data_IF_023013500674
#
_entry.id   IF_023013500674
#
_cell.length_a   1.000
_cell.length_b   1.000
_cell.length_c   1.000
_cell.angle_alpha   90.00
_cell.angle_beta   90.00
_cell.angle_gamma   90.00
#
_symmetry.space_group_name_H-M   'P 1'
#
loop_
_entity.id
_entity.type
_entity.pdbx_description
1 polymer ?
#
# COMPACT_ATOMS: atom_id res chain seq x y z
N UNK A 1 4.93 7.62 9.17
CA UNK A 1 3.58 6.59 9.33
C UNK A 1 2.80 5.86 8.68
N UNK A 2 3.03 4.36 8.07
CA UNK A 2 2.60 4.20 6.84
C UNK A 2 1.60 3.87 7.26
N UNK A 3 0.92 3.21 8.09
CA UNK A 3 -0.16 2.79 8.60
C UNK A 3 -1.12 4.40 7.91
N UNK A 4 -0.75 5.44 8.82
CA UNK A 4 -1.83 6.40 8.45
C UNK A 4 -1.70 7.22 6.77
N UNK A 5 -0.46 6.69 6.16
CA UNK A 5 -0.94 6.78 4.64
C UNK A 5 -2.23 5.91 4.20
N UNK A 6 -1.53 4.93 4.45
CA UNK A 6 -3.50 3.95 4.11
C UNK A 6 -4.18 4.11 4.49
N UNK A 7 -4.49 4.72 5.36
CA UNK A 7 -5.64 5.15 6.01
C UNK A 7 -6.00 6.52 5.20
N UNK A 8 -5.44 7.21 4.35
CA UNK A 8 -5.50 8.93 4.11
C UNK A 8 -6.36 8.70 2.22
N UNK A 9 -7.20 9.32 2.40
CA UNK A 9 -7.13 9.74 0.85
C UNK A 9 -6.50 10.22 0.10
N UNK A 10 -5.51 11.38 0.92
CA UNK A 10 -4.34 12.11 -0.08
C UNK A 10 -3.33 12.53 1.34
N UNK A 11 -2.44 12.46 0.65
CA UNK A 11 -0.90 12.31 1.79
C UNK A 11 -0.41 14.41 1.24
N UNK A 12 -0.14 15.00 2.45
CA UNK A 12 0.22 16.31 2.05
C UNK A 12 1.32 16.33 3.19
N UNK A 13 2.67 16.98 2.91
CA UNK A 13 3.57 17.01 3.54
C UNK A 13 4.36 18.18 3.69
N UNK A 14 5.17 18.72 4.70
CA UNK A 14 5.72 20.40 4.65
C UNK A 14 7.06 20.16 3.70
N UNK A 15 7.41 18.61 4.20
CA UNK A 15 9.10 18.43 3.85
C UNK A 15 8.86 17.33 3.14
N UNK A 16 10.26 17.79 1.92
CA UNK A 16 10.05 16.37 0.86
C UNK A 16 10.53 17.18 -0.33
N UNK A 17 10.74 15.68 -1.02
CA UNK A 17 10.37 16.34 -2.74
C UNK A 17 10.01 14.75 -3.12
N UNK A 18 10.20 15.01 -4.76
CA UNK A 18 9.31 13.99 -5.40
C UNK A 18 10.04 12.40 -5.15
N UNK A 19 10.94 12.26 -4.60
CA UNK A 19 12.18 10.83 -3.53
C UNK A 19 11.81 10.80 -2.50
N UNK A 20 11.18 11.43 -2.16
CA UNK A 20 10.69 11.13 -0.72
C UNK A 20 9.70 9.74 -0.51
N UNK A 21 9.83 9.09 0.69
CA UNK A 21 9.59 8.08 0.81
C UNK A 21 7.83 8.41 1.02
N UNK A 22 7.55 9.36 1.42
CA UNK A 22 5.67 9.54 1.29
C UNK A 22 5.59 9.69 0.48
N UNK A 23 5.88 10.16 -0.79
CA UNK A 23 5.86 10.30 -2.28
C UNK A 23 5.92 9.31 -3.22
N UNK A 24 6.88 8.60 -2.71
CA UNK A 24 6.68 7.17 -3.20
C UNK A 24 5.96 5.78 -3.29
N UNK A 25 5.66 6.23 -1.62
CA UNK A 25 4.54 5.32 -1.11
C UNK A 25 3.04 5.77 -1.54
N UNK A 26 2.88 7.11 -1.23
CA UNK A 26 1.58 7.71 -1.81
C UNK A 26 1.30 7.29 -3.50
N UNK A 27 2.47 7.38 -4.35
CA UNK A 27 2.66 7.27 -5.86
C UNK A 27 2.04 5.71 -5.84
N UNK A 28 2.29 4.70 -5.68
CA UNK A 28 2.54 3.09 -5.74
C UNK A 28 0.83 2.89 -5.10
N UNK A 29 0.29 3.42 -3.86
CA UNK A 29 -1.07 3.68 -3.69
C UNK A 29 -2.05 4.56 -4.82
N UNK A 30 -1.50 5.06 -5.53
CA UNK A 30 -2.35 5.83 -6.79
C UNK A 30 -3.06 6.69 -5.88
N UNK A 31 -2.50 7.02 -5.09
CA UNK A 31 -3.35 8.43 -3.90
C UNK A 31 -2.38 9.29 -4.35
N UNK A 32 -3.13 10.72 -4.26
CA UNK A 32 -2.93 12.38 -4.37
C UNK A 32 -1.77 12.88 -3.35
N UNK A 33 -0.93 12.87 -3.86
CA UNK A 33 0.38 13.40 -2.98
C UNK A 33 0.91 14.73 -3.06
N UNK A 34 0.97 15.53 -2.20
CA UNK A 34 1.78 16.94 -2.35
C UNK A 34 2.79 16.70 -1.33
N UNK A 35 4.06 17.23 -1.41
CA UNK A 35 5.31 17.01 -0.82
C UNK A 35 6.06 18.68 -1.00
N UNK A 36 6.93 18.80 0.38
CA UNK A 36 7.48 20.04 0.11
C UNK A 36 6.45 21.23 0.18
N UNK A 37 5.50 21.56 0.87
CA UNK A 37 4.97 22.95 1.34
C UNK A 37 5.26 23.43 2.17
N UNK A 38 6.56 24.19 1.52
CA UNK A 38 6.88 24.20 2.66
C UNK A 38 6.27 25.84 3.70
N UNK A 39 5.18 26.12 2.84
CA UNK A 39 4.35 26.94 3.43
C UNK A 39 3.40 26.30 4.54
N UNK A 40 3.54 25.18 4.58
CA UNK A 40 2.42 24.20 5.83
C UNK A 40 3.39 24.21 6.82
N UNK A 41 2.59 24.41 7.93
CA UNK A 41 2.52 24.46 9.58
C UNK A 41 1.48 23.37 10.22
N UNK A 42 1.75 22.82 10.74
CA UNK A 42 1.33 21.61 11.51
C UNK A 42 1.36 22.14 13.24
N UNK A 43 0.22 22.17 13.98
CA UNK A 43 0.41 22.23 14.81
C UNK A 43 -0.93 20.95 15.59
N UNK A 44 0.22 19.76 16.38
CA UNK A 44 -0.43 18.37 16.19
C UNK A 44 -1.27 18.46 17.42
N UNK A 45 -0.97 19.65 18.36
CA UNK A 45 -1.83 19.78 19.85
C UNK A 45 -3.01 20.50 19.62
N UNK A 46 -3.15 21.51 19.05
CA UNK A 46 -4.51 21.77 18.88
C UNK A 46 -5.12 21.43 17.35
N UNK A 47 -4.55 20.16 16.53
CA UNK A 47 -5.09 20.04 15.34
C UNK A 47 -5.39 20.72 14.20
N UNK A 48 -4.08 22.01 14.00
CA UNK A 48 -4.45 22.74 13.40
C UNK A 48 -3.50 22.77 11.93
N UNK A 49 -4.10 23.11 10.65
CA UNK A 49 -2.57 23.18 9.59
C UNK A 49 -3.21 24.78 9.58
N UNK A 50 -1.94 25.29 9.46
CA UNK A 50 -1.55 26.40 8.80
C UNK A 50 -0.74 26.84 7.53
N UNK A 51 -2.01 27.58 6.65
CA UNK A 51 -1.10 28.12 5.26
C UNK A 51 -1.00 29.05 5.33
N UNK A 52 -0.06 29.86 5.23
CA UNK A 52 0.18 31.30 5.42
C UNK A 52 -1.06 32.30 6.63
N UNK A 53 -1.70 33.11 6.30
CA UNK A 53 -2.32 33.04 7.33
C UNK A 53 -3.98 32.47 7.57
N UNK A 54 -3.96 31.58 6.63
CA UNK A 54 -5.19 30.79 6.79
C UNK A 54 -4.39 29.58 8.10
N UNK A 55 -6.18 29.17 8.57
CA UNK A 55 -6.17 28.62 9.75
C UNK A 55 -7.62 26.80 8.80
N UNK A 56 -6.90 26.06 8.68
CA UNK A 56 -7.31 24.97 8.83
C UNK A 56 -7.62 24.24 9.85
N UNK A 57 -8.96 23.61 10.69
CA UNK A 57 -8.97 22.96 11.79
C UNK A 57 -9.12 21.21 11.06
N UNK A 58 -9.00 20.41 12.02
CA UNK A 58 -9.32 19.18 11.82
C UNK A 58 -10.92 19.04 11.74
N UNK A 59 -11.18 17.81 10.75
CA UNK A 59 -12.27 17.90 10.39
C UNK A 59 -12.62 18.49 9.19
N UNK A 60 -12.28 19.44 8.66
CA UNK A 60 -12.06 20.71 7.65
C UNK A 60 -12.07 20.02 5.92
N UNK A 61 -12.70 19.94 5.57
CA UNK A 61 -12.55 19.17 3.87
C UNK A 61 -11.75 20.03 3.31
N UNK A 62 -10.77 19.60 2.35
CA UNK A 62 -9.76 20.17 1.52
C UNK A 62 -9.87 19.29 0.37
N UNK A 63 -9.12 19.96 -0.35
CA UNK A 63 -8.64 19.15 -2.04
C UNK A 63 -7.60 19.20 -2.23
N UNK A 64 -6.89 18.18 -2.90
CA UNK A 64 -5.20 18.20 -3.14
C UNK A 64 -5.24 17.76 -4.88
N UNK A 65 -4.17 18.39 -5.15
CA UNK A 65 -4.02 18.24 -6.18
C UNK A 65 -2.39 17.92 -6.79
N UNK A 66 -2.29 16.64 -6.47
CA UNK A 66 -1.23 16.30 -6.64
C UNK A 66 -0.29 16.71 -7.99
N UNK A 67 -0.86 17.07 -9.23
CA UNK A 67 -0.45 17.51 -10.50
C UNK A 67 0.58 19.00 -10.58
N UNK A 68 -0.31 20.09 -10.12
CA UNK A 68 -0.46 21.07 -9.72
C UNK A 68 0.15 21.59 -9.08
N UNK A 69 0.11 20.46 -7.53
CA UNK A 69 0.69 21.08 -6.46
C UNK A 69 -0.28 22.10 -5.66
N UNK A 70 -1.64 22.33 -5.84
CA UNK A 70 -2.43 23.25 -5.11
C UNK A 70 -3.29 22.65 -4.23
N UNK A 71 -3.62 23.09 -3.31
CA UNK A 71 -4.77 22.67 -2.03
C UNK A 71 -5.68 23.54 -2.29
N UNK A 72 -6.54 23.06 -2.02
CA UNK A 72 -8.20 24.03 -2.40
C UNK A 72 -8.70 23.73 -0.91
N UNK A 73 -9.29 24.63 -0.26
CA UNK A 73 -10.32 24.55 1.19
C UNK A 73 -11.37 24.33 0.26
N UNK A 74 -12.34 23.22 0.99
CA UNK A 74 -13.19 22.30 0.25
C UNK A 74 -13.29 21.48 -0.48
N UNK A 75 -14.61 21.16 -1.14
CA UNK A 75 -14.68 20.34 -2.11
C UNK A 75 -14.55 20.49 -3.37
N UNK A 76 -13.61 19.98 -4.21
CA UNK A 76 -13.60 20.72 -5.96
C UNK A 76 -13.78 19.58 -6.41
N UNK A 77 -14.39 19.62 -7.44
CA UNK A 77 -14.93 18.65 -8.88
C UNK A 77 -13.42 17.95 -9.09
N UNK A 78 -13.32 16.96 -8.67
CA UNK A 78 -12.18 16.02 -9.12
C UNK A 78 -12.51 15.27 -10.40
N UNK A 79 -11.41 14.97 -11.39
CA UNK A 79 -11.62 14.33 -12.41
C UNK A 79 -10.95 13.18 -12.26
N UNK A 80 -10.98 11.58 -12.47
CA UNK A 80 -9.92 10.66 -12.57
C UNK A 80 -9.40 11.22 -14.20
N UNK A 81 -8.19 10.79 -14.21
CA UNK A 81 -6.89 10.60 -14.94
C UNK A 81 -7.05 9.75 -16.00
N UNK A 82 -7.73 10.04 -16.88
CA UNK A 82 -7.85 9.04 -18.28
C UNK A 82 -7.21 9.09 -18.64
N UNK A 83 -6.46 7.65 -19.79
CA UNK A 83 -5.34 7.84 -20.91
C UNK A 83 -5.98 8.51 -21.97
N UNK A 84 -4.99 9.19 -22.68
CA UNK A 84 -5.93 10.80 -23.17
C UNK A 84 -5.21 9.65 -24.53
N UNK A 85 -6.59 10.07 -25.77
CA UNK A 85 -5.64 9.10 -27.14
C UNK A 85 -4.47 9.45 -27.50
N UNK A 86 -4.01 10.46 -27.38
CA UNK A 86 -2.52 10.91 -27.33
C UNK A 86 -1.78 10.01 -26.74
N UNK A 87 -1.79 9.89 -25.93
CA UNK A 87 -1.02 9.17 -25.10
C UNK A 87 -0.92 7.39 -25.37
N UNK A 88 -2.24 6.93 -25.48
CA UNK A 88 -2.55 5.85 -26.45
C UNK A 88 -1.80 5.49 -27.41
N UNK A 89 -2.18 6.64 -28.36
CA UNK A 89 -1.16 6.51 -29.50
C UNK A 89 -0.02 6.51 -29.61
N UNK A 90 1.24 7.40 -28.94
CA UNK A 90 2.09 6.77 -28.50
C UNK A 90 2.99 6.05 -27.63
N UNK A 91 1.58 5.06 -26.87
CA UNK A 91 1.94 3.39 -27.03
C UNK A 91 2.03 2.88 -27.52
N UNK A 92 1.47 2.83 -28.58
CA UNK A 92 1.47 1.90 -29.55
C UNK A 92 2.40 2.28 -30.39
N UNK A 93 2.97 3.27 -30.73
CA UNK A 93 3.82 3.43 -31.27
C UNK A 93 5.29 3.06 -30.24
N UNK A 94 5.64 3.31 -29.46
CA UNK A 94 6.40 2.46 -28.79
C UNK A 94 6.49 1.16 -28.35
N UNK A 95 5.05 0.20 -28.67
CA UNK A 95 4.71 -1.34 -28.85
C UNK A 95 5.67 -1.99 -29.96
N UNK A 96 5.49 -1.01 -31.08
CA UNK A 96 5.94 -1.72 -32.54
C UNK A 96 7.83 -1.33 -32.30
N UNK A 97 8.38 -0.34 -31.65
CA UNK A 97 9.63 -0.45 -31.76
C UNK A 97 10.42 -1.06 -30.48
N UNK A 98 9.98 -1.37 -29.32
CA UNK A 98 10.65 -1.90 -28.44
C UNK A 98 10.42 -3.63 -28.22
N UNK A 99 11.70 -4.12 -28.23
CA UNK A 99 12.19 -5.52 -27.95
C UNK A 99 12.10 -6.43 -26.68
N UNK A 100 12.16 -5.19 -25.37
CA UNK A 100 11.81 -5.82 -24.09
C UNK A 100 10.26 -5.82 -24.10
N UNK A 101 9.55 -6.58 -23.00
CA UNK A 101 8.46 -6.73 -22.20
C UNK A 101 8.31 -5.70 -21.25
N UNK A 102 7.31 -5.55 -21.11
CA UNK A 102 7.36 -4.71 -19.56
C UNK A 102 6.35 -5.65 -18.22
N UNK A 103 7.10 -5.42 -17.31
CA UNK A 103 6.37 -6.17 -16.29
C UNK A 103 6.45 -5.34 -14.93
N UNK A 104 5.52 -5.49 -14.28
CA UNK A 104 4.76 -4.58 -13.00
C UNK A 104 5.19 -5.44 -11.96
N UNK A 105 5.27 -5.10 -11.14
CA UNK A 105 5.17 -5.39 -9.49
C UNK A 105 3.47 -5.06 -9.31
N UNK A 106 2.86 -6.32 -9.04
CA UNK A 106 1.78 -6.30 -8.29
C UNK A 106 1.50 -7.55 -7.32
N UNK A 107 0.89 -7.27 -6.29
CA UNK A 107 0.55 -8.69 -5.23
C UNK A 107 -0.90 -8.89 -4.90
N UNK A 108 -1.53 -8.04 -5.11
CA UNK A 108 -3.07 -8.79 -4.93
C UNK A 108 -3.84 -8.33 -6.78
N UNK A 109 -4.82 -8.85 -6.59
CA UNK A 109 -6.01 -9.01 -7.83
C UNK A 109 -6.31 -7.48 -8.48
N UNK A 110 -6.74 -6.70 -7.82
CA UNK A 110 -6.82 -5.36 -8.04
C UNK A 110 -5.76 -4.56 -8.64
N UNK A 111 -4.34 -4.82 -8.23
CA UNK A 111 -3.03 -4.51 -9.06
C UNK A 111 -2.69 -4.99 -9.90
N UNK A 112 -3.33 -6.62 -10.29
CA UNK A 112 -3.05 -7.02 -11.60
C UNK A 112 -3.42 -6.85 -12.42
N UNK A 113 -5.25 -6.55 -12.12
CA UNK A 113 -6.07 -6.25 -13.23
C UNK A 113 -5.71 -4.33 -13.57
N UNK A 114 -5.10 -3.49 -12.73
CA UNK A 114 -4.73 -2.10 -13.32
C UNK A 114 -3.47 -2.30 -13.91
N UNK A 115 -2.91 -3.54 -13.67
CA UNK A 115 -1.54 -3.85 -14.19
C UNK A 115 -1.53 -3.62 -15.62
N UNK A 116 -2.42 -4.72 -15.82
CA UNK A 116 -3.23 -5.41 -17.54
C UNK A 116 -3.75 -3.89 -18.01
N UNK A 117 -4.84 -3.49 -17.68
CA UNK A 117 -5.58 -1.96 -18.07
C UNK A 117 -4.39 -0.97 -18.66
N UNK A 118 -2.92 -0.93 -17.80
CA UNK A 118 -1.91 -0.46 -18.66
C UNK A 118 -0.89 -0.68 -19.52
N UNK A 119 -1.06 -1.90 -19.67
CA UNK A 119 -0.68 -2.82 -20.67
C UNK A 119 1.02 -3.55 -20.03
N UNK A 120 0.74 -4.09 -19.35
CA UNK A 120 1.66 -4.77 -18.19
C UNK A 120 1.63 -6.37 -19.26
N UNK A 121 2.79 -6.97 -19.29
CA UNK A 121 2.96 -8.12 -19.98
C UNK A 121 3.36 -9.29 -19.19
N UNK A 122 3.24 -9.52 -17.82
CA UNK A 122 3.30 -10.05 -16.58
C UNK A 122 3.84 -9.64 -15.64
N UNK A 123 3.74 -10.31 -14.55
CA UNK A 123 4.64 -9.41 -13.35
C UNK A 123 5.74 -9.90 -12.78
N UNK A 124 6.26 -9.05 -12.74
CA UNK A 124 8.04 -8.93 -12.19
C UNK A 124 8.46 -8.99 -11.17
N UNK A 125 7.79 -8.76 -9.63
CA UNK A 125 8.00 -9.23 -8.70
C UNK A 125 6.27 -9.18 -8.31
N UNK A 126 6.17 -10.11 -7.71
CA UNK A 126 5.01 -10.59 -6.52
C UNK A 126 5.63 -10.38 -4.84
N UNK A 127 5.30 -9.91 -3.89
CA UNK A 127 6.04 -9.95 -2.85
C UNK A 127 4.90 -10.63 -2.06
N UNK A 128 5.06 -12.08 -1.61
CA UNK A 128 4.07 -12.47 -0.96
C UNK A 128 3.75 -12.22 0.84
N UNK A 129 4.45 -11.15 1.25
CA UNK A 129 4.88 -11.07 2.97
C UNK A 129 3.53 -9.83 2.18
N UNK A 130 3.13 -8.89 1.35
CA UNK A 130 2.40 -7.91 1.12
C UNK A 130 1.04 -8.66 0.70
N UNK A 131 0.39 -9.58 0.99
CA UNK A 131 -0.96 -10.43 0.80
C UNK A 131 -1.21 -10.53 2.29
N UNK A 132 -0.20 -10.58 3.53
CA UNK A 132 -0.95 -10.49 4.82
C UNK A 132 -0.75 -9.13 6.12
N UNK A 133 -0.49 -8.49 4.89
CA UNK A 133 -0.95 -6.96 5.85
C UNK A 133 -2.30 -6.36 6.37
N UNK A 134 -3.35 -7.23 5.63
CA UNK A 134 -4.46 -7.37 6.22
C UNK A 134 -4.91 -7.44 7.21
N UNK A 135 -5.84 -6.72 8.45
CA UNK A 135 -6.12 -6.61 9.84
C UNK A 135 -6.09 -8.01 10.03
N UNK A 136 -6.84 -8.97 9.40
CA UNK A 136 -7.42 -10.48 9.29
C UNK A 136 -6.38 -11.29 9.55
N UNK A 137 -5.14 -11.34 8.46
CA UNK A 137 -4.36 -12.04 8.17
C UNK A 137 -3.34 -11.75 9.34
N UNK A 138 -3.03 -10.43 9.45
CA UNK A 138 -1.58 -10.24 10.18
C UNK A 138 -1.54 -10.68 11.39
N UNK A 139 -2.43 -11.08 12.37
CA UNK A 139 -2.66 -11.52 13.47
C UNK A 139 -1.88 -13.00 13.75
N UNK A 140 -3.08 -13.48 12.23
CA UNK A 140 -2.20 -14.93 11.45
C UNK A 140 -0.62 -15.03 11.24
N UNK A 141 -0.26 -13.97 10.84
CA UNK A 141 1.22 -14.07 10.26
C UNK A 141 2.30 -14.03 11.68
N UNK A 142 1.72 -12.81 12.70
CA UNK A 142 2.76 -13.06 14.29
C UNK A 142 2.15 -14.02 14.55
N UNK A 143 1.31 -14.64 14.91
CA UNK A 143 1.53 -16.37 15.35
C UNK A 143 2.50 -17.43 15.05
N UNK A 144 2.90 -17.13 13.61
CA UNK A 144 3.47 -17.85 12.84
C UNK A 144 4.87 -17.40 13.35
N UNK A 145 5.51 -16.20 13.33
CA UNK A 145 6.26 -15.82 13.80
C UNK A 145 7.03 -15.89 15.13
N UNK A 146 6.00 -15.60 16.08
CA UNK A 146 6.28 -15.69 17.34
C UNK A 146 5.95 -17.21 18.15
N UNK A 147 5.78 -18.28 17.01
CA UNK A 147 5.98 -19.79 17.58
C UNK A 147 6.88 -20.21 17.76
N UNK A 148 6.78 -20.46 19.11
CA UNK A 148 8.15 -21.42 19.66
C UNK A 148 8.23 -22.41 18.90
N UNK A 149 7.24 -23.48 18.74
CA UNK A 149 7.54 -25.24 18.32
C UNK A 149 6.91 -24.91 17.14
N UNK A 150 7.64 -26.19 16.45
CA UNK A 150 6.73 -26.23 14.74
C UNK A 150 5.54 -26.83 14.73
N UNK A 151 5.20 -27.29 16.27
CA UNK A 151 3.73 -27.62 16.19
C UNK A 151 2.58 -26.05 15.78
N UNK A 152 2.91 -25.53 16.47
CA UNK A 152 2.27 -23.72 16.60
C UNK A 152 2.34 -23.29 15.18
N UNK A 153 3.79 -22.71 14.62
CA UNK A 153 4.10 -22.77 13.27
C UNK A 153 3.29 -23.43 12.45
N UNK A 154 2.77 -24.90 12.60
CA UNK A 154 2.05 -25.29 11.63
C UNK A 154 0.74 -24.95 12.02
N UNK A 155 0.05 -24.74 12.95
CA UNK A 155 -1.52 -24.26 12.84
C UNK A 155 -1.92 -22.98 12.58
N UNK A 156 -0.37 -22.19 12.60
CA UNK A 156 -0.40 -21.13 12.51
C UNK A 156 -0.29 -21.17 10.85
N UNK A 157 0.77 -21.61 9.85
CA UNK A 157 0.32 -22.10 8.59
C UNK A 157 -1.04 -22.47 7.85
N UNK A 158 -1.51 -23.45 8.62
CA UNK A 158 -2.84 -23.98 7.98
C UNK A 158 -3.61 -22.73 7.91
N UNK A 159 -3.68 -22.09 8.61
CA UNK A 159 -4.85 -21.25 8.91
C UNK A 159 -4.75 -19.72 7.54
N UNK A 160 -3.11 -19.60 7.37
CA UNK A 160 -2.81 -18.58 5.83
C UNK A 160 -2.34 -19.56 5.00
N UNK A 161 -2.49 -20.87 4.30
CA UNK A 161 -2.38 -21.35 3.16
C UNK A 161 -3.85 -21.37 2.45
N UNK A 162 -5.12 -21.25 3.02
CA UNK A 162 -6.65 -21.39 1.91
C UNK A 162 -6.01 -19.80 1.52
N UNK A 163 -5.70 -18.56 2.32
CA UNK A 163 -5.89 -17.44 2.27
C UNK A 163 -5.17 -16.82 0.66
N UNK A 164 -3.54 -17.66 1.15
CA UNK A 164 -2.61 -17.18 0.27
C UNK A 164 -2.87 -17.92 -1.01
N UNK A 165 -3.71 -19.46 -0.85
CA UNK A 165 -4.09 -19.90 -2.26
C UNK A 165 -5.02 -19.19 -3.02
N UNK A 166 -6.04 -19.00 -2.30
CA UNK A 166 -7.44 -17.57 -3.01
C UNK A 166 -6.58 -16.84 -3.80
N UNK A 167 -5.50 -16.05 -2.89
CA UNK A 167 -5.20 -15.01 -3.69
C UNK A 167 -4.11 -15.12 -4.56
N UNK A 168 -3.43 -16.25 -5.00
CA UNK A 168 -2.50 -17.20 -6.15
C UNK A 168 -3.67 -17.29 -6.92
N UNK A 169 -4.87 -18.12 -6.83
CA UNK A 169 -5.77 -18.31 -7.57
C UNK A 169 -6.12 -17.48 -8.23
N UNK A 170 -6.62 -16.18 -8.05
CA UNK A 170 -7.44 -15.04 -8.51
C UNK A 170 -6.01 -14.35 -9.25
N UNK A 171 -5.08 -13.96 -8.59
CA UNK A 171 -4.04 -13.38 -9.70
C UNK A 171 -3.67 -14.81 -10.65
N UNK A 172 -3.46 -15.45 -10.79
CA UNK A 172 -3.49 -16.58 -11.81
C UNK A 172 -4.69 -16.43 -13.02
N UNK A 173 -5.98 -16.31 -12.68
CA UNK A 173 -7.14 -15.92 -13.31
C UNK A 173 -6.79 -14.80 -13.89
N UNK A 174 -6.34 -13.54 -13.51
CA UNK A 174 -6.41 -12.49 -14.01
C UNK A 174 -5.14 -12.01 -14.89
N UNK A 175 -3.73 -13.16 -14.59
CA UNK A 175 -3.39 -12.83 -15.44
C UNK A 175 -2.84 -13.99 -16.77
N UNK A 176 -4.14 -14.97 -16.51
CA UNK A 176 -3.63 -15.92 -17.86
C UNK A 176 -3.07 -15.68 -18.51
N UNK A 177 -2.10 -16.47 -18.73
CA UNK A 177 -0.92 -16.56 -20.15
C UNK A 177 0.00 -15.51 -20.08
N UNK A 178 -0.08 -14.87 -18.92
CA UNK A 178 1.10 -14.13 -18.54
C UNK A 178 1.84 -14.48 -17.68
N UNK A 179 3.34 -14.48 -17.53
CA UNK A 179 4.61 -14.68 -16.51
C UNK A 179 4.26 -13.48 -15.83
N UNK A 180 4.47 -15.00 -14.41
CA UNK A 180 4.36 -14.12 -13.18
C UNK A 180 5.58 -14.21 -11.93
N UNK A 181 6.30 -13.71 -11.55
CA UNK A 181 7.43 -14.19 -11.10
C UNK A 181 7.21 -13.86 -9.31
N UNK A 182 7.14 -14.57 -8.59
CA UNK A 182 6.53 -14.99 -7.19
C UNK A 182 8.14 -15.34 -6.54
N UNK A 183 8.08 -14.39 -5.50
CA UNK A 183 8.90 -13.71 -4.30
C UNK A 183 8.50 -14.66 -3.12
N UNK A 184 9.58 -15.59 -2.81
CA UNK A 184 8.63 -16.72 -1.50
C UNK A 184 8.48 -15.99 -0.39
N UNK A 185 8.04 -16.51 0.34
CA UNK A 185 7.48 -15.46 1.93
C UNK A 185 8.96 -15.13 2.40
N UNK A 186 8.78 -13.88 2.71
CA UNK A 186 10.42 -13.51 3.05
C UNK A 186 10.01 -12.32 3.87
N UNK A 187 9.37 -12.24 5.44
CA UNK A 187 8.27 -11.64 6.44
C UNK A 187 9.74 -11.14 6.82
N UNK A 188 9.62 -9.38 6.69
CA UNK A 188 10.81 -8.40 7.19
C UNK A 188 9.90 -8.07 8.49
N UNK A 189 10.42 -8.45 9.50
CA UNK A 189 9.88 -8.87 11.21
C UNK A 189 9.49 -7.72 11.56
N UNK A 190 10.08 -6.50 11.34
CA UNK A 190 9.61 -5.10 11.33
C UNK A 190 8.44 -4.32 11.09
N UNK A 191 7.90 -4.56 9.72
CA UNK A 191 6.53 -4.93 9.45
C UNK A 191 5.65 -5.22 9.92
N UNK A 192 5.87 -6.53 10.39
CA UNK A 192 4.63 -6.94 11.08
C UNK A 192 4.87 -7.04 12.69
N UNK A 193 5.84 -6.71 13.52
CA UNK A 193 6.01 -7.06 15.10
C UNK A 193 5.09 -5.09 15.37
N UNK A 194 4.81 -5.20 16.19
CA UNK A 194 4.66 -3.64 16.86
C UNK A 194 6.33 -3.20 17.14
N UNK A 195 6.55 -1.80 16.88
CA UNK A 195 7.31 -1.15 17.26
C UNK A 195 7.53 -0.74 18.79
N UNK A 196 6.56 -0.88 19.16
CA UNK A 196 6.88 0.07 20.96
C UNK A 196 6.43 -0.89 21.90
N UNK A 197 7.02 -1.28 23.21
CA UNK A 197 7.32 -2.14 23.91
C UNK A 197 5.76 -2.61 24.25
N UNK A 198 4.92 -1.39 24.65
CA UNK A 198 3.74 -1.57 24.85
C UNK A 198 2.47 -2.84 24.21
N UNK A 199 3.10 -2.11 23.09
CA UNK A 199 1.71 -3.38 22.11
C UNK A 199 2.79 -4.87 21.24
N UNK A 200 3.65 -4.83 21.75
CA UNK A 200 4.55 -5.83 21.94
C UNK A 200 4.19 -6.69 23.01
N UNK A 201 4.44 -6.43 24.11
CA UNK A 201 3.78 -7.44 24.91
C UNK A 201 2.18 -7.08 25.38
N UNK A 202 1.22 -6.50 24.49
CA UNK A 202 0.07 -6.57 24.73
C UNK A 202 -0.22 -8.04 23.51
N UNK A 203 0.39 -8.03 22.59
CA UNK A 203 0.37 -8.82 21.49
C UNK A 203 1.00 -10.83 22.14
N UNK A 204 2.08 -10.45 22.74
CA UNK A 204 2.47 -11.72 23.39
C UNK A 204 1.52 -12.02 24.50
N UNK A 205 1.41 -11.55 25.42
CA UNK A 205 -0.15 -12.09 26.30
C UNK A 205 -1.50 -12.60 25.25
N UNK A 206 -1.65 -11.99 24.34
CA UNK A 206 -3.10 -12.29 23.31
C UNK A 206 -2.37 -13.86 22.47
N UNK A 207 -0.91 -13.94 22.26
CA UNK A 207 -1.01 -14.96 21.89
C UNK A 207 -0.82 -15.87 22.85
N UNK A 208 -0.56 -15.91 24.44
CA UNK A 208 -0.15 -16.75 25.12
C UNK A 208 -2.01 -17.68 25.86
N UNK A 209 -3.18 -16.26 25.79
CA UNK A 209 -3.95 -16.19 26.35
C UNK A 209 -5.06 -17.82 24.72
N UNK A 210 -4.47 -17.35 23.62
CA UNK A 210 -5.26 -18.38 22.89
C UNK A 210 -4.71 -20.19 22.91
N UNK A 211 -4.11 -20.33 23.76
CA UNK A 211 -3.65 -21.55 23.98
C UNK A 211 -4.13 -21.85 25.25
N UNK A 212 -4.89 -20.99 26.17
CA UNK A 212 -6.03 -21.70 27.76
C UNK A 212 -7.06 -22.46 27.19
N UNK A 213 -7.25 -24.11 26.87
CA UNK A 213 -8.39 -24.87 27.04
C UNK A 213 -9.76 -24.43 28.26
N UNK A 214 -10.17 -23.78 27.96
CA UNK A 214 -10.94 -23.82 28.38
C UNK A 214 -12.43 -24.72 28.51
#
# INVERSE_FOLDING_TARGET
DIAGMHAASGILTSRGGMTSHAAVVARGMGRACITGANELRIDFENKIIFFGEKKIKSGAEITIDGSSGNVYLGQVPTVYPEMSESFVTLMKWADKLRRLKVRTNAETPNDAKTAIKFGAEGIGLCRTEHMFFDENRINVMRQMILAEDTNERANALDKLLPMQRKDFEDLFLIMKGLPVTIRLLDPPLHEFLPNNEKDMICLLYTSDAADDPT
#
